data_IF_040970118361
#
_entry.id   IF_040970118361
#
_cell.length_a   1.000
_cell.length_b   1.000
_cell.length_c   1.000
_cell.angle_alpha   90.00
_cell.angle_beta   90.00
_cell.angle_gamma   90.00
#
_symmetry.space_group_name_H-M   'P 1'
#
loop_
_entity.id
_entity.type
_entity.pdbx_description
1 polymer ?
#
# COMPACT_ATOMS: atom_id res chain seq x y z
N UNK A 1 17.09 1.06 -2.98
CA UNK A 1 16.30 -0.17 -3.44
C UNK A 1 15.80 0.35 -4.86
N UNK A 2 15.82 -0.42 -5.55
CA UNK A 2 16.05 -0.96 -6.95
C UNK A 2 14.58 -1.80 -7.35
N UNK A 3 13.39 -1.03 -7.49
CA UNK A 3 12.46 -2.21 -7.49
C UNK A 3 12.24 -2.00 -9.41
N UNK A 4 12.06 -3.13 -9.83
CA UNK A 4 12.32 -3.58 -11.14
C UNK A 4 10.68 -3.50 -11.82
N UNK A 5 9.99 -4.21 -10.74
CA UNK A 5 8.69 -3.85 -10.54
C UNK A 5 7.28 -2.60 -10.68
N UNK A 6 6.85 -1.65 -11.23
CA UNK A 6 5.83 -0.62 -10.29
C UNK A 6 5.23 -0.70 -9.67
N UNK A 7 4.50 -1.97 -9.74
CA UNK A 7 3.06 -2.00 -8.75
C UNK A 7 3.96 -2.41 -6.79
N UNK A 8 5.53 -2.44 -6.84
CA UNK A 8 5.75 -3.07 -5.59
C UNK A 8 6.53 -1.75 -5.42
N UNK A 9 6.58 -0.76 -6.16
CA UNK A 9 7.36 0.76 -5.64
C UNK A 9 6.23 1.58 -3.95
N UNK A 10 7.13 1.45 -3.35
CA UNK A 10 6.53 1.90 -1.92
C UNK A 10 6.26 3.47 -2.26
N UNK A 11 5.19 4.40 -1.38
CA UNK A 11 4.79 5.40 -2.19
C UNK A 11 3.72 6.31 -1.04
N UNK A 12 3.60 7.13 -0.87
CA UNK A 12 2.85 7.73 0.25
C UNK A 12 1.52 8.24 -0.67
N UNK A 13 0.42 7.67 -0.16
CA UNK A 13 -1.04 7.85 -0.58
C UNK A 13 -1.66 8.54 0.23
N UNK A 14 -2.41 9.62 -0.78
CA UNK A 14 -3.32 10.93 0.13
C UNK A 14 -4.12 9.94 0.48
N UNK A 15 -4.92 10.52 1.80
CA UNK A 15 -6.08 9.60 2.45
C UNK A 15 -7.47 10.20 1.67
N UNK A 16 -7.45 11.38 1.01
CA UNK A 16 -8.38 11.36 0.22
C UNK A 16 -8.93 10.70 -1.23
N UNK A 17 -7.56 9.82 -1.44
CA UNK A 17 -7.76 9.17 -2.66
C UNK A 17 -8.18 7.93 -2.40
N UNK A 18 -8.79 7.63 -0.90
CA UNK A 18 -8.95 6.26 -0.18
C UNK A 18 -10.61 6.72 -0.17
N UNK A 19 -11.60 5.39 -0.84
CA UNK A 19 -13.01 6.01 -0.57
C UNK A 19 -13.54 4.67 -0.26
N UNK A 20 -14.99 4.91 0.30
CA UNK A 20 -15.78 3.41 1.23
C UNK A 20 -15.16 2.60 1.61
N UNK A 21 -14.12 3.49 2.50
CA UNK A 21 -13.13 2.86 3.98
C UNK A 21 -14.35 2.25 4.80
N UNK A 22 -14.22 0.63 5.10
CA UNK A 22 -14.90 0.05 6.00
C UNK A 22 -14.32 -0.40 7.40
N UNK A 23 -14.53 -0.89 7.70
CA UNK A 23 -14.02 -2.04 9.15
C UNK A 23 -14.36 -3.44 8.50
N UNK A 24 -13.64 -3.76 8.41
CA UNK A 24 -13.50 -5.23 8.20
C UNK A 24 -13.27 -6.21 9.53
N UNK A 25 -12.11 -6.14 10.43
CA UNK A 25 -11.95 -6.94 11.96
C UNK A 25 -10.30 -6.13 12.55
N UNK A 26 -10.86 -6.86 13.82
CA UNK A 26 -9.19 -6.57 14.38
C UNK A 26 -8.46 -7.49 14.70
N UNK A 27 -6.83 -7.50 14.29
CA UNK A 27 -6.26 -8.80 14.45
C UNK A 27 -4.65 -7.91 13.93
N UNK A 28 -3.72 -9.23 15.05
CA UNK A 28 -2.41 -8.69 15.18
C UNK A 28 -2.43 -7.65 16.41
N UNK A 29 -1.76 -5.88 15.52
CA UNK A 29 -1.52 -4.66 16.26
C UNK A 29 -2.63 -4.14 15.95
N UNK A 30 -3.24 -4.08 15.08
CA UNK A 30 -4.35 -3.41 14.22
C UNK A 30 -5.63 -3.41 14.07
N UNK A 31 -6.30 -2.42 14.05
CA UNK A 31 -7.83 -2.28 13.17
C UNK A 31 -7.80 -2.75 11.44
N UNK A 32 -8.02 -3.59 10.74
CA UNK A 32 -8.19 -3.85 9.50
C UNK A 32 -9.38 -3.15 8.90
N UNK A 33 -9.07 -2.43 7.86
CA UNK A 33 -10.16 -1.76 6.74
C UNK A 33 -10.15 -2.32 5.62
N UNK A 34 -10.99 -2.05 4.78
CA UNK A 34 -11.33 -2.02 2.85
C UNK A 34 -11.25 -0.79 2.67
N UNK A 35 -10.60 -0.38 1.66
CA UNK A 35 -11.33 0.32 1.20
C UNK A 35 -10.74 0.50 -0.37
N UNK A 36 -11.34 1.49 -1.69
CA UNK A 36 -11.39 1.80 -3.24
C UNK A 36 -10.59 2.98 -2.97
N UNK A 37 -9.52 2.49 -3.29
CA UNK A 37 -8.12 3.66 -3.94
C UNK A 37 -7.99 4.23 -5.20
N UNK A 38 -8.74 5.14 -5.75
CA UNK A 38 -8.84 6.02 -6.76
C UNK A 38 -7.68 5.87 -7.92
N UNK A 39 -6.63 5.98 -7.27
CA UNK A 39 -5.49 6.17 -8.38
C UNK A 39 -4.83 4.87 -8.55
N UNK A 40 -5.03 4.21 -7.75
CA UNK A 40 -4.45 2.67 -7.63
C UNK A 40 -2.90 2.21 -8.23
N UNK A 41 -2.57 1.71 -8.13
CA UNK A 41 -0.94 0.90 -7.91
C UNK A 41 -0.21 1.99 -8.66
N UNK A 42 1.14 1.89 -9.35
CA UNK A 42 1.59 2.18 -10.67
C UNK A 42 1.89 0.78 -11.52
N UNK A 43 1.79 0.68 -12.83
CA UNK A 43 1.64 -0.69 -13.63
C UNK A 43 2.49 -0.52 -14.45
N UNK A 44 3.04 0.35 -15.11
CA UNK A 44 4.37 0.63 -16.20
C UNK A 44 4.87 1.55 -16.00
N UNK A 45 6.30 2.44 -16.69
CA UNK A 45 6.89 3.22 -17.32
C UNK A 45 6.42 3.81 -18.92
N UNK A 46 5.87 4.84 -18.77
CA UNK A 46 5.60 5.09 -20.30
C UNK A 46 6.95 6.07 -20.51
N UNK A 47 7.59 5.64 -21.52
CA UNK A 47 8.70 6.10 -21.95
C UNK A 47 8.23 7.61 -22.71
N UNK A 48 6.89 7.76 -23.66
CA UNK A 48 6.78 8.54 -24.16
C UNK A 48 6.19 10.16 -23.14
N UNK A 49 5.48 10.00 -22.28
CA UNK A 49 5.09 10.85 -21.81
C UNK A 49 6.14 10.67 -20.27
N UNK A 50 7.23 10.16 -20.03
CA UNK A 50 8.30 9.92 -18.56
C UNK A 50 7.83 9.83 -17.71
N UNK A 51 6.48 9.17 -17.46
CA UNK A 51 5.51 9.13 -15.94
C UNK A 51 5.61 7.95 -16.03
N UNK A 52 5.03 7.18 -14.37
CA UNK A 52 4.78 6.23 -14.29
C UNK A 52 2.97 6.21 -14.47
N UNK A 53 2.78 5.17 -15.47
CA UNK A 53 1.11 4.71 -15.31
C UNK A 53 0.48 3.78 -14.46
N UNK A 54 -0.26 4.44 -14.15
CA UNK A 54 -1.28 3.62 -12.74
C UNK A 54 -2.51 2.84 -13.40
N UNK A 55 -3.21 1.94 -12.84
CA UNK A 55 -4.60 0.98 -12.90
C UNK A 55 -5.61 1.64 -12.41
N UNK A 56 -5.12 3.04 -11.95
CA UNK A 56 -6.91 4.02 -11.61
C UNK A 56 -6.96 5.23 -12.08
N UNK A 57 -7.97 5.21 -12.41
CA UNK A 57 -8.61 6.45 -13.90
C UNK A 57 -9.79 6.69 -13.65
N UNK A 58 -10.20 7.51 -14.69
CA UNK A 58 -11.69 8.01 -14.57
C UNK A 58 -12.84 7.01 -14.61
N UNK A 59 -13.03 6.36 -13.44
CA UNK A 59 -14.27 5.48 -13.25
C UNK A 59 -13.25 4.05 -12.89
N UNK A 60 -11.84 4.21 -12.84
CA UNK A 60 -11.78 2.72 -12.04
C UNK A 60 -11.07 2.98 -10.88
N UNK A 61 -11.43 2.01 -9.90
CA UNK A 61 -10.78 2.10 -8.29
C UNK A 61 -10.35 0.13 -8.43
N UNK A 62 -9.02 0.45 -7.24
CA UNK A 62 -8.27 -0.61 -6.80
C UNK A 62 -9.05 -1.09 -5.20
N UNK A 63 -9.59 -1.67 -5.36
CA UNK A 63 -9.42 -2.04 -3.54
C UNK A 63 -8.24 -2.75 -3.44
N UNK A 64 -7.85 -2.12 -1.86
CA UNK A 64 -6.95 -2.16 -1.29
C UNK A 64 -7.13 -2.84 0.71
N UNK A 65 -6.50 -3.21 0.95
CA UNK A 65 -6.52 -3.64 2.44
C UNK A 65 -6.21 -2.33 3.82
N UNK A 66 -6.54 -1.69 4.29
CA UNK A 66 -5.69 -0.48 5.26
C UNK A 66 -5.73 -1.18 6.67
N UNK A 67 -4.52 -1.39 6.97
CA UNK A 67 -4.01 -1.25 8.58
C UNK A 67 -4.38 -0.06 9.36
N UNK A 68 -5.18 -0.07 10.07
CA UNK A 68 -5.13 1.51 10.59
C UNK A 68 -3.78 1.65 12.28
N UNK A 69 -3.11 2.13 12.30
CA UNK A 69 -1.54 2.28 12.77
C UNK A 69 -2.39 2.65 14.42
N UNK A 70 -2.38 2.49 15.76
CA UNK A 70 -3.03 2.57 16.76
C UNK A 70 -2.47 3.85 17.44
N UNK A 71 -3.18 4.75 17.93
CA UNK A 71 -2.75 5.89 18.77
C UNK A 71 -1.39 5.79 19.01
N UNK A 72 -0.61 6.89 19.03
CA UNK A 72 1.20 6.68 19.30
C UNK A 72 1.36 6.78 21.05
N UNK A 73 0.23 7.41 21.45
CA UNK A 73 0.18 6.84 22.78
C UNK A 73 0.00 5.84 23.48
N UNK A 74 -0.61 4.88 22.67
CA UNK A 74 -0.86 3.38 23.05
C UNK A 74 0.00 2.40 21.96
N UNK A 75 1.01 2.95 21.49
CA UNK A 75 1.71 2.73 20.29
C UNK A 75 2.93 1.55 21.08
N UNK A 76 3.04 0.30 20.64
CA UNK A 76 4.39 0.01 21.87
C UNK A 76 5.51 -1.09 20.61
N UNK A 77 6.47 -1.20 20.99
CA UNK A 77 6.98 -2.18 20.21
C UNK A 77 6.79 -2.93 19.10
N UNK A 78 6.36 -3.82 19.45
CA UNK A 78 5.33 -5.01 18.85
C UNK A 78 4.79 -4.43 17.70
N UNK A 79 4.09 -3.15 17.10
CA UNK A 79 3.76 -2.54 16.49
C UNK A 79 4.79 -2.25 14.94
N UNK A 80 5.85 -1.72 15.67
CA UNK A 80 7.26 -1.47 14.62
C UNK A 80 7.24 -2.88 14.07
N UNK A 81 7.47 -3.53 14.92
CA UNK A 81 8.25 -5.03 14.12
C UNK A 81 7.24 -5.46 13.18
N UNK A 82 5.96 -5.35 14.15
CA UNK A 82 5.01 -5.48 12.61
C UNK A 82 4.94 -4.79 11.01
N UNK A 83 5.13 -3.78 11.39
CA UNK A 83 5.46 -3.01 10.19
C UNK A 83 6.74 -3.22 9.45
N UNK A 84 7.76 -3.26 10.16
CA UNK A 84 8.93 -3.77 9.73
C UNK A 84 9.46 -4.99 8.89
N UNK A 85 7.91 -5.92 9.62
CA UNK A 85 8.09 -7.37 9.12
C UNK A 85 7.30 -7.46 7.36
N UNK A 86 6.27 -6.43 7.01
CA UNK A 86 5.54 -6.08 6.48
C UNK A 86 6.78 -5.69 5.12
N UNK A 87 7.35 -4.69 5.79
CA UNK A 87 8.24 -3.99 4.78
C UNK A 87 9.18 -5.36 4.13
N UNK A 88 9.99 -5.70 5.34
CA UNK A 88 10.65 -6.86 4.92
C UNK A 88 10.25 -8.22 3.78
N UNK A 89 9.13 -8.30 4.10
CA UNK A 89 7.86 -9.29 3.28
C UNK A 89 8.13 -9.04 1.58
N UNK A 90 7.89 -7.59 1.35
CA UNK A 90 7.71 -6.89 0.50
C UNK A 90 9.27 -6.65 -0.88
N UNK A 91 10.13 -6.47 0.58
CA UNK A 91 11.27 -6.21 -0.24
C UNK A 91 12.54 -7.73 -0.98
N UNK A 92 11.88 -8.41 0.00
CA UNK A 92 12.35 -10.06 0.16
C UNK A 92 11.76 -10.90 -1.39
N UNK A 93 10.17 -10.30 -2.01
CA UNK A 93 9.44 -10.62 -2.68
C UNK A 93 10.11 -10.18 -4.28
N UNK A 94 10.60 -8.76 -4.22
CA UNK A 94 10.93 -8.05 -5.05
C UNK A 94 12.64 -8.75 -5.81
N UNK A 95 13.14 -9.40 -4.63
CA UNK A 95 14.44 -10.33 -4.96
C UNK A 95 14.39 -11.47 -5.36
N UNK A 96 13.28 -12.13 -4.81
CA UNK A 96 13.21 -13.56 -5.47
C UNK A 96 12.73 -13.54 -6.68
N UNK A 97 12.83 -12.85 -7.87
CA UNK A 97 12.50 -12.81 -9.18
C UNK A 97 13.55 -13.35 -9.91
N UNK A 98 14.03 -13.95 -10.18
CA UNK A 98 15.19 -14.29 -11.02
C UNK A 98 14.50 -14.79 -12.37
#
# INVERSE_FOLDING_TARGET
>A
MKTLEPNVIIEWIPYNNLKNIKYLTKGGYSEIYTAEWTDGNFIEWDSTQQQLKRIGGPGLVQNVVLKRLENVESANKRWFEEANSHLNICNRWSDAIV
#
